data_IF_586854621422
#
_entry.id   IF_586854621422
#
_cell.length_a   1.000
_cell.length_b   1.000
_cell.length_c   1.000
_cell.angle_alpha   90.00
_cell.angle_beta   90.00
_cell.angle_gamma   90.00
#
_symmetry.space_group_name_H-M   'P 1'
#
loop_
_entity.id
_entity.type
_entity.pdbx_description
1 polymer ?
#
# COMPACT_ATOMS: atom_id res chain seq x y z
N UNK A 1 34.12 28.84 39.16
CA UNK A 1 33.66 28.34 38.57
C UNK A 1 33.79 28.15 36.93
N UNK A 2 33.96 27.26 36.66
CA UNK A 2 34.19 27.46 34.59
C UNK A 2 32.93 27.52 34.21
N UNK A 3 32.86 28.29 33.17
CA UNK A 3 31.91 28.53 32.15
C UNK A 3 30.72 27.69 31.83
N UNK A 4 29.99 27.55 31.39
CA UNK A 4 29.30 26.49 30.60
C UNK A 4 29.96 26.23 28.77
N UNK A 5 30.30 27.17 28.46
CA UNK A 5 30.37 27.48 27.06
C UNK A 5 31.89 27.37 26.87
N UNK A 6 33.01 27.70 28.11
CA UNK A 6 34.56 26.82 28.15
C UNK A 6 34.07 25.10 28.18
N UNK A 7 33.31 24.56 29.13
CA UNK A 7 33.14 23.26 29.54
C UNK A 7 32.66 22.57 27.57
N UNK A 8 31.84 23.28 26.96
CA UNK A 8 31.61 23.05 25.32
C UNK A 8 33.03 23.32 24.44
N UNK A 9 33.73 24.03 25.04
CA UNK A 9 34.79 23.95 24.06
C UNK A 9 36.27 22.78 24.08
N UNK A 10 36.15 22.47 25.54
CA UNK A 10 36.85 21.18 25.97
C UNK A 10 36.41 20.49 25.39
N UNK A 11 35.58 20.14 25.51
CA UNK A 11 34.59 18.98 24.90
C UNK A 11 34.74 18.58 23.51
N UNK A 12 34.94 19.63 22.45
CA UNK A 12 34.75 19.50 20.98
C UNK A 12 36.23 19.86 20.92
N UNK A 13 37.27 20.06 21.84
CA UNK A 13 38.84 19.93 21.24
C UNK A 13 39.23 18.61 21.77
N UNK A 14 38.81 17.58 22.78
CA UNK A 14 39.43 16.43 22.99
C UNK A 14 38.45 15.15 21.98
N UNK A 15 37.24 15.74 21.07
CA UNK A 15 36.50 14.87 20.10
C UNK A 15 37.40 14.78 18.80
N UNK A 16 37.30 15.74 18.69
CA UNK A 16 38.29 16.17 17.39
C UNK A 16 39.55 15.12 16.90
N UNK A 17 40.21 14.94 17.71
CA UNK A 17 41.67 14.23 17.14
C UNK A 17 41.24 12.11 17.50
N UNK A 18 39.93 11.81 17.69
CA UNK A 18 39.27 10.38 17.56
C UNK A 18 38.57 10.82 15.74
N UNK A 19 37.70 11.63 15.83
CA UNK A 19 37.14 11.47 14.57
C UNK A 19 38.36 11.62 13.13
N UNK A 20 39.75 12.13 13.44
CA UNK A 20 40.88 12.33 12.16
C UNK A 20 41.62 10.84 12.07
N UNK A 21 41.25 10.28 12.99
CA UNK A 21 42.07 8.59 12.97
C UNK A 21 41.10 7.60 12.67
N UNK A 22 39.84 7.53 12.86
CA UNK A 22 38.44 6.76 11.97
C UNK A 22 38.94 7.09 10.82
N UNK A 23 38.36 8.52 9.90
CA UNK A 23 38.58 9.02 8.81
C UNK A 23 39.76 8.79 8.21
N UNK A 24 41.11 8.48 8.71
CA UNK A 24 42.02 7.98 8.01
C UNK A 24 42.07 6.47 7.80
N UNK A 25 41.72 5.66 8.44
CA UNK A 25 42.17 4.57 8.49
C UNK A 25 41.00 3.79 7.44
N UNK A 26 39.62 4.44 7.23
CA UNK A 26 38.36 3.96 6.39
C UNK A 26 38.92 4.62 4.90
N UNK A 27 39.82 5.27 5.21
CA UNK A 27 40.42 6.21 3.11
C UNK A 27 41.45 5.06 3.03
N UNK A 28 42.30 4.33 4.01
CA UNK A 28 43.19 3.59 3.63
C UNK A 28 42.42 2.17 3.19
N UNK A 29 41.68 1.49 3.33
CA UNK A 29 40.55 0.58 3.52
C UNK A 29 40.11 0.28 2.17
N UNK A 30 39.54 1.79 1.97
CA UNK A 30 38.81 1.99 0.48
C UNK A 30 39.79 2.02 -0.86
N UNK A 31 41.32 2.36 -0.35
CA UNK A 31 41.87 2.34 -1.30
C UNK A 31 42.87 0.64 -1.75
N UNK A 32 42.49 0.16 -0.66
CA UNK A 32 43.19 -1.41 -0.59
C UNK A 32 41.63 -2.16 -1.34
N UNK A 33 40.48 -1.95 -1.12
CA UNK A 33 39.30 -2.45 -1.72
C UNK A 33 39.17 -1.93 -3.34
N UNK A 34 39.68 -1.20 -3.81
CA UNK A 34 39.48 -0.27 -5.30
C UNK A 34 40.74 -0.98 -5.87
N UNK A 35 42.30 -1.16 -4.87
CA UNK A 35 43.01 -2.16 -5.48
C UNK A 35 42.91 -3.33 -5.73
N UNK A 36 42.20 -4.48 -4.98
CA UNK A 36 41.86 -5.61 -5.62
C UNK A 36 40.18 -6.11 -6.44
N UNK A 37 39.55 -4.66 -6.44
CA UNK A 37 38.37 -4.59 -7.52
C UNK A 37 38.97 -4.52 -8.75
N UNK A 38 40.68 -3.69 -9.22
CA UNK A 38 41.13 -3.59 -10.02
C UNK A 38 41.91 -4.63 -10.79
N UNK A 39 42.34 -5.19 -9.85
CA UNK A 39 43.00 -6.59 -10.14
C UNK A 39 41.80 -7.80 -10.90
N UNK A 40 40.64 -7.39 -10.68
CA UNK A 40 39.77 -8.18 -11.45
C UNK A 40 39.36 -8.23 -11.98
N UNK A 41 39.27 -7.20 -12.94
CA UNK A 41 39.04 -6.99 -14.18
C UNK A 41 40.05 -7.47 -15.25
N UNK A 42 40.71 -8.38 -15.28
CA UNK A 42 41.84 -9.07 -16.10
C UNK A 42 41.71 -10.65 -15.83
N UNK A 43 40.12 -11.18 -16.74
CA UNK A 43 39.68 -12.44 -17.21
C UNK A 43 38.52 -12.44 -17.79
N UNK A 44 38.30 -12.86 -18.91
CA UNK A 44 37.29 -13.07 -19.82
C UNK A 44 35.35 -13.26 -19.50
N UNK A 45 35.07 -12.47 -20.65
CA UNK A 45 33.77 -12.99 -20.93
C UNK A 45 32.77 -13.49 -20.69
N UNK A 46 31.89 -12.40 -20.42
CA UNK A 46 30.54 -12.49 -21.08
C UNK A 46 29.40 -11.48 -21.07
N UNK A 47 28.38 -11.56 -21.79
CA UNK A 47 27.63 -10.15 -22.32
C UNK A 47 26.83 -9.61 -21.40
N UNK A 48 27.46 -8.79 -20.94
CA UNK A 48 26.72 -7.56 -19.99
C UNK A 48 25.20 -6.60 -20.90
N UNK A 49 24.42 -6.64 -20.04
CA UNK A 49 23.45 -5.76 -20.70
C UNK A 49 23.21 -3.77 -20.85
N UNK A 50 23.23 -3.98 -22.08
CA UNK A 50 23.28 -2.22 -22.53
C UNK A 50 22.87 -1.19 -21.14
N UNK A 51 21.81 -1.50 -20.56
CA UNK A 51 21.57 -0.60 -19.61
C UNK A 51 22.28 -0.54 -18.52
N UNK A 52 23.51 -1.27 -17.95
CA UNK A 52 24.42 -0.94 -16.66
C UNK A 52 25.40 -0.16 -17.25
N UNK A 53 26.17 -0.48 -18.68
CA UNK A 53 27.43 0.49 -19.09
C UNK A 53 26.68 1.87 -19.51
N UNK A 54 25.23 2.07 -19.19
CA UNK A 54 25.07 3.29 -19.54
C UNK A 54 25.07 4.14 -18.00
N UNK A 55 24.66 2.97 -16.54
CA UNK A 55 24.64 3.84 -15.67
C UNK A 55 26.18 3.73 -15.27
N UNK A 56 27.02 3.07 -15.49
CA UNK A 56 28.20 2.90 -14.60
C UNK A 56 29.24 3.95 -15.58
N UNK A 57 29.06 4.13 -17.18
CA UNK A 57 29.44 5.33 -17.56
C UNK A 57 28.96 7.00 -16.81
N UNK A 58 27.85 7.27 -16.22
CA UNK A 58 27.14 8.48 -15.44
C UNK A 58 28.13 8.55 -14.09
N UNK A 59 27.95 7.07 -13.48
CA UNK A 59 28.84 6.97 -12.06
C UNK A 59 30.07 6.96 -12.72
N UNK A 60 30.75 7.29 -13.76
CA UNK A 60 32.35 7.33 -14.14
C UNK A 60 32.54 8.55 -13.73
N UNK A 61 31.67 9.48 -15.02
CA UNK A 61 31.84 11.19 -15.24
C UNK A 61 31.82 12.38 -13.79
N UNK A 62 30.95 11.44 -13.39
CA UNK A 62 29.94 12.27 -11.41
C UNK A 62 31.76 11.64 -10.75
N UNK A 63 33.02 11.14 -11.01
CA UNK A 63 33.73 11.42 -10.24
C UNK A 63 34.64 12.07 -10.64
N UNK A 64 35.08 11.87 -12.56
CA UNK A 64 36.14 12.70 -13.04
C UNK A 64 35.87 14.36 -13.29
N UNK A 65 34.47 14.44 -12.34
CA UNK A 65 34.54 15.96 -12.36
C UNK A 65 34.63 16.84 -11.65
N UNK A 66 35.87 15.71 -10.40
CA UNK A 66 35.67 16.68 -8.92
C UNK A 66 37.48 16.57 -8.76
N UNK A 67 38.13 16.17 -9.77
CA UNK A 67 39.54 16.33 -9.57
C UNK A 67 40.61 16.57 -10.91
N UNK A 68 40.36 18.02 -11.33
CA UNK A 68 42.01 18.51 -12.07
C UNK A 68 41.71 19.61 -12.47
N UNK A 69 42.25 20.64 -12.30
CA UNK A 69 42.34 21.77 -12.83
C UNK A 69 43.36 22.68 -13.11
N UNK A 70 44.07 23.43 -13.70
CA UNK A 70 45.16 23.78 -14.63
C UNK A 70 46.37 23.07 -15.15
N UNK A 71 46.91 23.51 -16.36
CA UNK A 71 47.37 24.48 -17.08
C UNK A 71 46.61 24.36 -18.59
N UNK A 72 47.21 25.72 -19.61
CA UNK A 72 47.74 26.15 -19.62
C UNK A 72 47.80 27.90 -20.20
N UNK A 73 48.64 28.58 -21.15
CA UNK A 73 48.05 29.84 -21.69
C UNK A 73 48.32 30.55 -22.58
N UNK A 74 47.65 31.54 -22.68
CA UNK A 74 47.98 32.33 -23.86
C UNK A 74 46.95 32.70 -24.72
N UNK A 75 46.71 34.49 -25.40
CA UNK A 75 47.47 35.57 -24.90
C UNK A 75 46.19 37.05 -25.49
N UNK A 76 46.74 38.16 -24.80
CA UNK A 76 45.91 39.28 -24.74
C UNK A 76 43.88 39.47 -25.60
N UNK A 77 43.46 40.53 -25.41
CA UNK A 77 43.63 41.78 -24.33
C UNK A 77 42.64 42.60 -24.60
N UNK A 78 41.80 43.11 -23.72
CA UNK A 78 41.60 44.59 -23.50
C UNK A 78 40.49 44.40 -21.83
N UNK A 79 41.05 45.78 -20.79
CA UNK A 79 40.40 45.60 -19.78
C UNK A 79 39.55 46.94 -19.56
N UNK A 80 38.82 47.60 -18.90
CA UNK A 80 38.49 48.44 -17.97
C UNK A 80 37.22 47.76 -16.84
N UNK A 81 37.29 47.42 -16.18
CA UNK A 81 37.46 47.24 -14.57
C UNK A 81 36.32 48.67 -14.24
N UNK A 82 36.10 48.24 -12.87
CA UNK A 82 35.92 47.91 -11.72
C UNK A 82 35.15 46.34 -12.00
N UNK A 83 34.68 45.41 -10.81
CA UNK A 83 35.17 45.30 -9.59
C UNK A 83 34.73 44.20 -8.71
N UNK A 84 35.09 44.41 -7.72
CA UNK A 84 35.43 42.74 -6.97
C UNK A 84 34.30 42.24 -5.59
N UNK A 85 33.49 41.05 -6.36
CA UNK A 85 33.59 40.17 -5.08
C UNK A 85 32.32 39.14 -5.92
N UNK A 86 32.59 38.03 -6.46
CA UNK A 86 31.60 36.62 -6.01
C UNK A 86 32.57 35.39 -6.11
N UNK A 87 31.96 34.41 -5.57
CA UNK A 87 32.10 32.78 -6.02
C UNK A 87 31.63 32.23 -7.06
N UNK A 88 31.77 31.25 -7.68
CA UNK A 88 31.12 30.68 -8.80
C UNK A 88 29.62 30.57 -8.63
N UNK A 89 28.85 31.02 -9.31
CA UNK A 89 27.55 31.14 -8.59
C UNK A 89 26.99 29.83 -9.28
N UNK A 90 26.02 29.41 -8.58
CA UNK A 90 25.00 27.85 -8.43
C UNK A 90 24.55 27.64 -9.95
N UNK A 91 24.25 26.90 -10.75
CA UNK A 91 23.55 26.81 -11.95
C UNK A 91 22.51 27.52 -12.07
N UNK A 92 21.38 27.89 -10.72
CA UNK A 92 19.82 28.28 -10.95
C UNK A 92 20.06 29.54 -10.99
N UNK A 93 20.81 30.56 -10.01
CA UNK A 93 21.45 31.34 -10.17
C UNK A 93 21.57 32.26 -11.72
N UNK A 94 22.79 31.12 -12.00
CA UNK A 94 23.45 31.86 -13.56
C UNK A 94 22.15 31.77 -14.12
N UNK A 95 20.85 30.90 -14.34
CA UNK A 95 20.14 31.11 -15.19
C UNK A 95 19.03 32.06 -14.67
N UNK A 96 18.76 32.48 -13.68
CA UNK A 96 17.77 33.73 -12.96
C UNK A 96 18.29 35.03 -13.01
N UNK A 97 19.71 34.55 -13.65
CA UNK A 97 20.54 36.52 -14.02
C UNK A 97 20.37 36.72 -15.40
N UNK A 98 20.64 35.31 -16.18
CA UNK A 98 20.02 35.19 -17.68
C UNK A 98 19.20 35.25 -18.00
N UNK A 99 17.99 35.58 -17.42
CA UNK A 99 16.48 35.35 -17.20
C UNK A 99 16.34 37.25 -17.11
N UNK A 100 16.79 37.59 -16.03
CA UNK A 100 16.52 39.00 -15.67
C UNK A 100 17.02 40.21 -16.37
N UNK A 101 18.63 39.40 -17.53
CA UNK A 101 19.17 40.53 -18.11
C UNK A 101 18.47 40.21 -19.28
N UNK A 102 17.86 39.17 -19.98
CA UNK A 102 17.02 39.49 -21.02
C UNK A 102 15.59 39.98 -21.06
N UNK A 103 15.19 39.96 -19.45
CA UNK A 103 13.75 40.79 -19.16
C UNK A 103 14.45 42.79 -19.49
N UNK A 104 15.64 42.56 -18.93
CA UNK A 104 16.17 44.27 -19.01
C UNK A 104 16.17 45.07 -20.52
N UNK A 105 17.31 43.73 -21.27
CA UNK A 105 17.39 44.19 -22.35
C UNK A 105 16.17 44.18 -23.36
N UNK A 106 14.92 43.40 -23.07
CA UNK A 106 13.73 43.69 -24.03
C UNK A 106 12.72 44.94 -23.84
N UNK A 107 13.43 45.88 -22.51
CA UNK A 107 12.91 47.15 -22.19
C UNK A 107 11.42 46.74 -22.21
N UNK A 108 10.92 46.54 -21.00
CA UNK A 108 9.43 46.62 -20.88
C UNK A 108 9.17 47.11 -19.57
N UNK A 109 9.02 48.08 -18.81
CA UNK A 109 8.61 48.62 -17.51
C UNK A 109 7.26 48.01 -17.10
N UNK A 110 7.15 48.00 -15.86
CA UNK A 110 5.93 47.27 -15.12
C UNK A 110 4.46 47.96 -15.13
N UNK A 111 3.42 47.27 -15.42
CA UNK A 111 2.00 47.96 -14.90
C UNK A 111 1.55 47.11 -14.33
N UNK A 112 0.74 47.11 -13.38
CA UNK A 112 -0.05 46.04 -11.96
C UNK A 112 -0.69 44.81 -12.88
N UNK A 113 -0.59 44.08 -11.96
CA UNK A 113 -1.06 42.35 -12.63
C UNK A 113 -2.29 42.15 -12.88
N UNK A 114 -2.64 41.80 -14.49
CA UNK A 114 -4.17 41.17 -15.04
C UNK A 114 -4.57 39.72 -14.19
N UNK A 115 -5.49 39.45 -14.00
CA UNK A 115 -6.21 38.32 -13.44
C UNK A 115 -6.54 37.58 -14.33
N UNK A 116 -5.74 36.17 -14.19
CA UNK A 116 -6.50 35.34 -15.30
C UNK A 116 -7.99 34.94 -15.85
N UNK A 117 -8.16 35.30 -16.31
CA UNK A 117 -9.64 35.06 -17.01
C UNK A 117 -9.24 33.78 -17.85
N UNK A 118 -10.20 32.85 -17.50
CA UNK A 118 -10.46 30.78 -18.28
C UNK A 118 -11.54 31.76 -18.62
N UNK A 119 -11.76 31.57 -19.68
CA UNK A 119 -12.96 31.23 -21.15
C UNK A 119 -14.33 30.20 -20.50
N UNK A 120 -15.18 30.23 -19.34
CA UNK A 120 -16.42 29.59 -19.23
C UNK A 120 -16.79 29.21 -20.82
N UNK A 121 -17.08 27.95 -21.29
CA UNK A 121 -17.97 27.63 -22.03
C UNK A 121 -19.14 27.67 -21.19
N UNK A 122 -19.89 28.22 -21.79
CA UNK A 122 -21.67 28.22 -21.44
C UNK A 122 -22.24 26.65 -21.83
N UNK A 123 -22.60 25.74 -21.05
CA UNK A 123 -23.67 25.05 -21.70
C UNK A 123 -24.85 24.43 -20.44
N UNK A 124 -26.01 24.71 -20.71
CA UNK A 124 -26.81 24.81 -19.62
C UNK A 124 -26.98 24.03 -18.68
N UNK A 125 -27.04 24.34 -17.68
CA UNK A 125 -27.37 23.42 -16.45
C UNK A 125 -28.45 22.75 -16.26
N UNK A 126 -28.21 21.31 -16.55
CA UNK A 126 -29.53 20.34 -15.73
C UNK A 126 -29.07 19.80 -14.60
N UNK A 127 -30.01 20.33 -13.78
CA UNK A 127 -29.62 19.44 -12.06
C UNK A 127 -28.99 17.94 -12.70
N UNK A 128 -28.02 17.88 -12.26
CA UNK A 128 -27.32 16.16 -11.77
C UNK A 128 -26.29 16.64 -10.44
N UNK A 129 -26.63 16.45 -9.28
CA UNK A 129 -26.07 16.52 -8.56
C UNK A 129 -24.88 15.18 -8.68
N UNK A 130 -24.05 15.55 -8.94
CA UNK A 130 -22.82 14.67 -9.16
C UNK A 130 -22.21 14.73 -7.47
N UNK A 131 -22.58 13.94 -6.70
CA UNK A 131 -22.33 13.58 -5.17
C UNK A 131 -21.35 12.85 -5.59
N UNK A 132 -19.95 13.29 -5.43
CA UNK A 132 -18.93 12.71 -5.75
C UNK A 132 -18.60 11.07 -5.17
N UNK A 133 -19.44 10.31 -6.22
CA UNK A 133 -19.69 8.96 -5.92
C UNK A 133 -18.42 8.25 -5.66
N UNK A 134 -18.77 7.88 -4.09
CA UNK A 134 -18.18 7.05 -3.11
C UNK A 134 -18.20 5.74 -3.89
N UNK A 135 -17.11 5.11 -4.36
CA UNK A 135 -17.35 3.80 -5.16
C UNK A 135 -17.73 2.89 -4.46
N UNK A 136 -18.80 2.45 -3.92
CA UNK A 136 -19.13 1.23 -2.95
C UNK A 136 -19.03 -0.14 -4.09
N UNK A 137 -17.84 -0.13 -4.36
CA UNK A 137 -17.20 -1.21 -5.51
C UNK A 137 -16.66 -2.30 -4.25
N UNK A 138 -17.27 -3.47 -4.33
CA UNK A 138 -16.53 -4.93 -3.71
C UNK A 138 -16.41 -5.46 -4.71
N UNK A 139 -15.42 -6.38 -4.41
CA UNK A 139 -14.72 -7.60 -4.89
C UNK A 139 -14.64 -8.90 -4.63
N UNK A 140 -15.57 -9.98 -5.11
CA UNK A 140 -15.79 -11.08 -5.17
C UNK A 140 -15.05 -11.89 -6.13
N UNK A 141 -14.33 -12.74 -5.00
CA UNK A 141 -13.73 -13.74 -5.31
C UNK A 141 -13.41 -15.17 -4.70
N UNK A 142 -13.13 -16.15 -5.29
CA UNK A 142 -13.37 -17.74 -4.89
C UNK A 142 -14.89 -17.87 -5.78
N UNK A 143 -15.36 -17.64 -6.36
CA UNK A 143 -16.90 -17.91 -7.34
C UNK A 143 -16.42 -19.21 -8.17
N UNK A 144 -17.39 -20.16 -8.30
CA UNK A 144 -17.45 -21.44 -9.01
C UNK A 144 -17.20 -21.01 -10.30
N UNK A 145 -16.47 -21.64 -11.45
CA UNK A 145 -15.99 -21.54 -12.68
C UNK A 145 -17.76 -21.97 -13.36
N UNK A 146 -18.85 -22.19 -12.89
CA UNK A 146 -19.95 -22.30 -13.25
C UNK A 146 -20.77 -21.43 -12.99
N UNK A 147 -20.78 -20.32 -12.19
CA UNK A 147 -21.48 -19.31 -11.47
C UNK A 147 -21.70 -18.42 -12.96
N UNK A 148 -23.16 -18.10 -12.46
CA UNK A 148 -23.91 -17.37 -13.73
C UNK A 148 -24.65 -15.63 -13.24
N UNK A 149 -24.25 -14.98 -13.72
CA UNK A 149 -25.00 -13.86 -13.39
C UNK A 149 -25.93 -13.86 -12.54
N UNK A 150 -27.13 -14.48 -12.79
CA UNK A 150 -28.38 -14.71 -12.29
C UNK A 150 -28.35 -15.70 -11.16
N UNK A 151 -27.10 -16.46 -10.72
CA UNK A 151 -26.77 -17.24 -9.76
C UNK A 151 -26.33 -15.91 -8.29
N UNK A 152 -25.29 -15.50 -9.32
CA UNK A 152 -24.83 -13.89 -8.18
C UNK A 152 -26.01 -13.08 -8.00
N UNK A 153 -26.15 -12.40 -8.45
CA UNK A 153 -27.84 -11.84 -8.18
C UNK A 153 -28.42 -12.54 -7.68
N UNK A 154 -28.93 -13.51 -7.42
CA UNK A 154 -30.13 -14.24 -6.41
C UNK A 154 -29.39 -14.48 -4.89
N UNK A 155 -27.98 -14.52 -5.14
CA UNK A 155 -26.83 -14.79 -3.83
C UNK A 155 -26.96 -13.48 -3.07
N UNK A 156 -27.14 -12.16 -3.78
CA UNK A 156 -26.64 -10.88 -3.42
C UNK A 156 -28.15 -10.03 -3.06
N UNK A 157 -29.15 -10.99 -3.57
CA UNK A 157 -30.68 -10.29 -3.15
C UNK A 157 -31.00 -9.18 -2.33
N UNK A 158 -30.30 -9.42 -1.08
CA UNK A 158 -30.38 -8.28 0.09
C UNK A 158 -29.98 -7.21 0.15
N UNK A 159 -28.57 -7.12 -0.94
CA UNK A 159 -28.46 -5.55 -1.19
C UNK A 159 -29.27 -4.58 -1.88
N UNK A 160 -29.99 -5.73 -2.63
CA UNK A 160 -30.96 -5.00 -3.72
C UNK A 160 -29.87 -4.53 -5.05
N UNK A 161 -30.41 -3.27 -5.29
CA UNK A 161 -29.81 -3.14 -6.99
C UNK A 161 -28.34 -3.10 -7.12
N UNK A 162 -27.49 -4.16 -7.92
CA UNK A 162 -26.09 -4.65 -7.77
C UNK A 162 -26.26 -4.06 -9.59
N UNK A 163 -25.18 -3.51 -9.61
CA UNK A 163 -24.18 -3.48 -11.04
C UNK A 163 -23.43 -4.60 -11.13
N UNK A 164 -23.57 -5.83 -11.97
CA UNK A 164 -22.09 -6.51 -11.77
C UNK A 164 -21.14 -6.44 -12.84
N UNK A 165 -20.34 -7.56 -12.55
CA UNK A 165 -18.70 -7.01 -13.85
C UNK A 165 -18.04 -7.96 -13.68
N UNK A 166 -18.57 -8.86 -14.06
CA UNK A 166 -17.75 -10.62 -13.93
C UNK A 166 -16.57 -10.35 -15.19
N UNK A 167 -14.83 -10.73 -14.23
CA UNK A 167 -13.91 -10.78 -14.76
C UNK A 167 -13.25 -11.98 -15.27
N UNK A 168 -14.35 -11.82 -17.07
CA UNK A 168 -13.30 -12.99 -17.87
C UNK A 168 -11.63 -12.72 -18.31
N UNK A 169 -11.50 -14.48 -18.70
CA UNK A 169 -10.19 -14.06 -19.67
C UNK A 169 -10.16 -13.48 -21.20
N UNK A 170 -9.27 -12.80 -21.43
CA UNK A 170 -9.29 -11.89 -22.36
C UNK A 170 -9.05 -13.00 -23.68
N UNK A 171 -8.17 -13.73 -23.71
CA UNK A 171 -8.15 -15.12 -24.43
C UNK A 171 -8.79 -16.24 -24.59
N UNK A 172 -9.69 -17.21 -23.55
CA UNK A 172 -10.26 -17.83 -23.20
C UNK A 172 -11.97 -17.88 -23.65
N UNK A 173 -11.82 -16.09 -23.09
CA UNK A 173 -13.09 -16.01 -22.78
C UNK A 173 -14.07 -16.55 -21.63
N UNK A 174 -13.54 -17.65 -20.90
CA UNK A 174 -13.81 -18.14 -19.65
C UNK A 174 -13.78 -17.25 -18.54
N UNK A 175 -14.81 -17.71 -18.02
CA UNK A 175 -14.75 -17.09 -15.82
C UNK A 175 -13.38 -17.20 -15.50
N UNK A 176 -13.47 -16.33 -15.01
CA UNK A 176 -12.15 -16.47 -13.94
C UNK A 176 -12.34 -16.75 -12.09
N UNK A 177 -13.85 -16.94 -12.22
CA UNK A 177 -14.00 -17.16 -10.34
C UNK A 177 -13.78 -15.61 -9.48
N UNK A 178 -13.89 -14.17 -10.10
CA UNK A 178 -13.94 -12.88 -9.92
C UNK A 178 -14.93 -12.05 -10.53
N UNK A 179 -15.54 -11.30 -9.86
CA UNK A 179 -16.23 -10.57 -9.90
C UNK A 179 -16.39 -9.12 -9.34
N UNK A 180 -16.76 -7.81 -10.01
CA UNK A 180 -16.98 -6.56 -8.91
C UNK A 180 -18.42 -6.69 -9.19
N UNK A 181 -18.70 -5.91 -7.87
CA UNK A 181 -20.31 -5.52 -7.34
C UNK A 181 -20.67 -4.11 -7.25
N UNK A 182 -20.82 -3.61 -8.05
CA UNK A 182 -21.29 -1.53 -7.85
C UNK A 182 -22.49 -1.82 -6.72
N UNK A 183 -22.26 -1.12 -5.73
CA UNK A 183 -23.93 -0.74 -4.82
C UNK A 183 -24.01 0.74 -5.02
N UNK A 184 -25.49 1.00 -4.74
CA UNK A 184 -25.23 2.92 -4.34
C UNK A 184 -25.21 2.65 -3.14
N UNK A 185 -25.67 1.85 -1.91
CA UNK A 185 -26.27 2.54 -0.48
C UNK A 185 -25.23 1.93 0.51
N UNK A 186 -25.23 2.44 1.42
CA UNK A 186 -24.23 2.19 2.49
C UNK A 186 -24.62 0.52 2.98
N UNK A 187 -26.15 0.74 3.45
CA UNK A 187 -26.65 -0.50 3.76
C UNK A 187 -26.56 -1.52 2.59
N UNK A 188 -26.71 -1.23 0.87
CA UNK A 188 -26.16 -2.19 0.51
C UNK A 188 -25.01 -2.71 0.59
N UNK A 189 -24.12 -2.44 0.70
CA UNK A 189 -22.60 -2.52 0.87
C UNK A 189 -22.42 -3.39 2.46
N UNK A 190 -22.99 -2.66 3.39
CA UNK A 190 -23.12 -3.92 4.89
C UNK A 190 -23.97 -5.25 4.59
N UNK A 191 -25.07 -5.34 3.45
CA UNK A 191 -25.92 -6.10 3.46
C UNK A 191 -24.74 -7.41 2.41
N UNK A 192 -23.95 -6.80 1.73
CA UNK A 192 -23.21 -8.11 0.73
C UNK A 192 -22.10 -7.93 1.62
N UNK A 193 -21.32 -7.47 2.39
CA UNK A 193 -20.32 -7.57 3.06
C UNK A 193 -20.57 -9.11 4.18
N UNK A 194 -21.95 -8.71 4.62
CA UNK A 194 -22.22 -10.05 5.60
C UNK A 194 -22.32 -11.17 4.79
N UNK A 195 -22.66 -10.96 3.02
CA UNK A 195 -22.17 -12.75 2.81
C UNK A 195 -20.98 -12.99 2.08
N UNK A 196 -19.88 -12.59 3.32
CA UNK A 196 -18.46 -12.95 3.25
C UNK A 196 -18.41 -14.25 3.26
N UNK A 197 -17.40 -14.94 2.79
CA UNK A 197 -17.26 -16.55 3.52
C UNK A 197 -18.76 -17.82 3.39
N UNK A 198 -19.85 -17.02 3.06
CA UNK A 198 -20.92 -18.04 2.67
C UNK A 198 -20.59 -19.13 1.10
N UNK A 199 -21.39 -20.19 1.12
CA UNK A 199 -21.37 -21.13 0.40
C UNK A 199 -22.30 -20.83 -1.01
N UNK A 200 -21.48 -21.11 -2.33
CA UNK A 200 -21.92 -20.90 -3.34
C UNK A 200 -21.50 -21.85 -4.33
N UNK A 201 -22.50 -22.69 -4.50
CA UNK A 201 -22.18 -24.36 -5.65
C UNK A 201 -21.19 -25.07 -4.81
N UNK A 202 -21.09 -25.46 -3.43
CA UNK A 202 -19.82 -25.83 -2.52
C UNK A 202 -18.65 -25.65 -2.32
N UNK A 203 -18.65 -24.08 -2.80
CA UNK A 203 -17.46 -23.02 -2.72
C UNK A 203 -17.68 -22.20 -1.92
N UNK A 204 -17.06 -21.57 -0.89
CA UNK A 204 -17.21 -20.55 -0.15
C UNK A 204 -16.32 -19.34 -1.06
N UNK A 205 -17.17 -18.46 -1.05
CA UNK A 205 -16.90 -16.98 -1.63
C UNK A 205 -16.18 -15.99 -0.91
N UNK A 206 -15.05 -15.35 -1.53
CA UNK A 206 -14.51 -13.86 -1.15
C UNK A 206 -15.31 -12.85 -0.92
N UNK A 207 -15.90 -12.13 -0.29
CA UNK A 207 -16.24 -10.20 -0.55
C UNK A 207 -15.56 -9.59 -0.11
N UNK A 208 -14.90 -8.34 -0.55
CA UNK A 208 -13.84 -7.64 0.28
C UNK A 208 -14.40 -6.08 -0.08
N UNK A 209 -13.41 -5.32 0.14
CA UNK A 209 -13.82 -3.67 0.10
C UNK A 209 -12.75 -3.56 -1.12
N UNK A 210 -13.14 -3.32 -2.46
CA UNK A 210 -12.02 -2.58 -3.36
C UNK A 210 -11.36 -1.11 -3.11
N UNK A 211 -10.01 -1.59 -3.29
CA UNK A 211 -9.37 -0.20 -3.58
C UNK A 211 -8.94 0.31 -4.71
N UNK A 212 -9.57 1.62 -4.70
CA UNK A 212 -9.42 2.55 -6.08
C UNK A 212 -7.89 3.27 -5.93
N UNK A 213 -8.09 3.04 -7.24
CA UNK A 213 -6.24 3.63 -7.08
C UNK A 213 -4.74 2.71 -6.99
N UNK A 214 -3.99 3.20 -8.14
CA UNK A 214 -2.70 2.07 -8.37
C UNK A 214 -3.03 1.03 -8.88
N UNK A 215 -1.83 0.34 -9.64
CA UNK A 215 -2.38 -0.86 -10.88
C UNK A 215 -2.13 -1.73 -9.96
N UNK A 216 -1.93 -3.12 -10.43
CA UNK A 216 -2.28 -4.62 -9.42
C UNK A 216 -0.78 -4.87 -8.82
N UNK A 217 0.13 -3.94 -9.24
CA UNK A 217 1.57 -3.93 -8.58
C UNK A 217 1.83 -3.41 -7.71
N UNK A 218 0.84 -2.18 -7.09
CA UNK A 218 1.22 -0.95 -6.41
C UNK A 218 1.38 -1.64 -5.04
N UNK A 219 2.43 -1.04 -4.27
CA UNK A 219 2.35 -1.92 -2.96
C UNK A 219 1.62 -0.60 -2.02
N UNK A 220 1.42 0.69 -1.91
CA UNK A 220 0.28 1.00 -1.74
C UNK A 220 -1.66 0.64 -1.54
N UNK A 221 -1.64 0.05 -2.56
CA UNK A 221 -2.62 -0.34 -2.89
C UNK A 221 -2.99 -1.74 -2.28
N UNK A 222 -1.76 -2.40 -1.74
CA UNK A 222 -1.71 -4.13 -1.08
C UNK A 222 -2.16 -3.41 0.43
N UNK A 223 -0.74 -2.70 0.67
CA UNK A 223 -1.11 -2.29 2.37
C UNK A 223 -2.63 -1.60 2.05
N UNK A 224 -3.07 -0.98 1.46
CA UNK A 224 -4.72 -0.42 1.74
C UNK A 224 -5.54 -1.94 1.88
N UNK A 225 -5.39 -2.45 1.16
CA UNK A 225 -6.38 -3.75 0.95
C UNK A 225 -5.84 -4.72 2.28
N UNK A 226 -4.70 -4.76 2.61
CA UNK A 226 -4.54 -5.73 3.89
C UNK A 226 -5.47 -4.99 4.75
N UNK A 227 -5.14 -3.44 5.13
CA UNK A 227 -5.58 -2.32 6.36
C UNK A 227 -7.07 -2.71 5.88
N UNK A 228 -8.03 -3.07 5.05
CA UNK A 228 -9.22 -3.10 4.81
C UNK A 228 -9.24 -4.89 5.19
N UNK A 229 -8.81 -5.70 4.87
CA UNK A 229 -9.20 -6.88 5.59
C UNK A 229 -9.14 -7.05 6.86
N UNK A 230 -7.74 -6.55 7.33
CA UNK A 230 -7.73 -6.65 9.01
C UNK A 230 -9.10 -5.67 10.12
N UNK A 231 -9.75 -4.86 9.17
CA UNK A 231 -10.71 -4.55 9.45
C UNK A 231 -12.02 -5.04 9.66
N UNK A 232 -12.04 -5.22 8.69
CA UNK A 232 -13.29 -6.59 8.34
C UNK A 232 -12.75 -7.80 9.05
N UNK A 233 -11.83 -8.77 9.27
CA UNK A 233 -11.90 -9.70 10.07
C UNK A 233 -12.00 -9.09 11.44
N UNK A 234 -11.45 -8.17 12.08
CA UNK A 234 -11.64 -7.17 13.14
C UNK A 234 -13.29 -7.31 13.58
N UNK A 235 -14.22 -6.61 12.49
CA UNK A 235 -16.00 -6.44 12.79
C UNK A 235 -16.37 -8.22 13.16
N UNK A 236 -15.90 -8.85 12.27
CA UNK A 236 -15.85 -10.30 12.17
C UNK A 236 -15.94 -11.48 13.66
N UNK A 237 -14.86 -11.12 14.15
CA UNK A 237 -14.26 -11.54 15.59
C UNK A 237 -15.32 -10.71 16.27
N UNK A 238 -15.48 -9.22 16.15
CA UNK A 238 -16.83 -9.00 17.11
C UNK A 238 -17.98 -9.30 17.06
N UNK A 239 -18.88 -9.37 15.77
CA UNK A 239 -19.60 -10.35 15.53
C UNK A 239 -19.51 -11.80 16.17
N UNK A 240 -18.74 -12.44 15.66
CA UNK A 240 -18.69 -13.75 16.47
C UNK A 240 -18.79 -13.81 18.21
N UNK A 241 -18.02 -12.53 18.62
CA UNK A 241 -17.43 -12.53 20.38
C UNK A 241 -19.18 -12.17 20.62
N UNK A 242 -20.49 -11.38 20.05
CA UNK A 242 -21.02 -11.34 20.56
C UNK A 242 -22.15 -12.10 20.43
N UNK A 243 -22.40 -12.93 19.33
CA UNK A 243 -23.13 -13.95 19.25
C UNK A 243 -22.81 -14.95 20.33
N UNK A 244 -21.68 -15.40 20.46
CA UNK A 244 -21.23 -16.31 21.33
C UNK A 244 -21.72 -15.97 22.86
N UNK A 245 -21.37 -14.88 23.54
CA UNK A 245 -22.16 -13.59 24.48
C UNK A 245 -23.47 -13.62 25.02
N UNK A 246 -24.15 -13.73 23.69
CA UNK A 246 -25.94 -14.06 23.37
C UNK A 246 -26.31 -15.48 23.90
N UNK A 247 -25.67 -16.92 23.49
CA UNK A 247 -25.59 -17.93 23.08
C UNK A 247 -25.45 -18.18 24.97
N UNK A 248 -24.32 -17.29 25.66
CA UNK A 248 -24.57 -17.85 27.38
C UNK A 248 -24.89 -17.07 28.40
N UNK A 249 -25.68 -16.18 28.29
CA UNK A 249 -26.78 -15.35 28.55
C UNK A 249 -27.84 -15.63 28.15
N UNK A 250 -28.00 -16.07 27.60
CA UNK A 250 -29.79 -16.70 27.41
C UNK A 250 -29.59 -18.23 27.92
N UNK A 251 -31.12 -18.10 29.23
CA UNK A 251 -31.18 -18.95 29.15
C UNK A 251 -31.42 -20.28 28.74
N UNK A 252 -31.63 -20.51 27.61
CA UNK A 252 -32.63 -21.70 26.79
C UNK A 252 -30.95 -22.37 26.51
N UNK A 253 -30.11 -22.00 26.56
CA UNK A 253 -28.85 -22.64 25.94
C UNK A 253 -27.70 -22.94 26.89
N UNK A 254 -27.10 -23.99 26.60
CA UNK A 254 -26.40 -24.77 27.59
C UNK A 254 -24.48 -24.44 27.68
N UNK A 255 -24.33 -23.46 26.67
CA UNK A 255 -23.21 -22.82 27.23
C UNK A 255 -22.97 -21.71 27.45
N UNK A 256 -21.82 -22.70 28.45
CA UNK A 256 -20.75 -21.33 29.40
C UNK A 256 -19.91 -20.73 28.75
N UNK A 257 -19.50 -19.61 29.61
CA UNK A 257 -17.78 -19.35 29.20
C UNK A 257 -16.99 -20.12 29.62
N UNK A 258 -16.64 -21.04 30.41
CA UNK A 258 -16.42 -22.34 30.21
C UNK A 258 -15.68 -23.03 29.23
N UNK A 259 -17.04 -22.98 28.36
CA UNK A 259 -16.91 -24.44 27.48
C UNK A 259 -16.22 -23.26 26.28
N UNK A 260 -15.91 -22.04 26.14
CA UNK A 260 -15.29 -21.46 24.57
C UNK A 260 -13.51 -21.10 25.05
N UNK A 261 -12.81 -21.61 24.02
CA UNK A 261 -11.69 -21.22 24.11
C UNK A 261 -11.53 -19.91 22.73
N UNK A 262 -10.53 -19.23 22.51
CA UNK A 262 -10.31 -18.08 21.50
C UNK A 262 -9.54 -19.00 20.33
N UNK A 263 -9.27 -20.35 20.10
CA UNK A 263 -9.65 -20.84 18.75
C UNK A 263 -10.84 -21.23 18.48
N UNK A 264 -11.67 -21.44 19.37
CA UNK A 264 -13.65 -21.98 18.51
C UNK A 264 -14.18 -19.77 18.05
N UNK A 265 -13.26 -19.10 18.63
CA UNK A 265 -13.93 -17.84 18.29
C UNK A 265 -13.00 -17.56 17.13
N UNK A 266 -12.32 -17.86 16.96
CA UNK A 266 -11.14 -17.36 15.64
C UNK A 266 -11.43 -18.80 14.45
N UNK A 267 -12.09 -19.78 14.50
CA UNK A 267 -12.86 -20.86 13.92
C UNK A 267 -13.92 -20.27 13.55
N UNK A 268 -14.90 -20.11 14.73
CA UNK A 268 -16.24 -19.22 14.00
C UNK A 268 -16.38 -18.11 13.62
N UNK A 269 -15.47 -17.51 13.50
CA UNK A 269 -14.97 -15.90 12.99
C UNK A 269 -14.41 -16.03 11.17
N UNK A 270 -14.02 -17.50 10.82
CA UNK A 270 -14.01 -17.92 9.66
C UNK A 270 -15.65 -18.24 8.73
N UNK A 271 -16.29 -18.50 9.59
CA UNK A 271 -17.76 -18.65 8.83
C UNK A 271 -18.76 -17.70 8.93
N UNK A 272 -19.77 -17.54 7.45
CA UNK A 272 -20.57 -16.53 7.75
C UNK A 272 -21.39 -16.47 9.27
N UNK A 273 -22.33 -15.59 9.40
CA UNK A 273 -22.94 -15.56 10.84
C UNK A 273 -23.85 -16.39 10.81
N UNK A 274 -24.55 -16.94 9.74
CA UNK A 274 -25.82 -18.24 9.66
C UNK A 274 -25.34 -19.10 10.33
N UNK A 275 -24.09 -19.67 9.14
CA UNK A 275 -23.36 -21.10 9.87
C UNK A 275 -22.94 -21.05 10.97
N UNK A 276 -22.53 -19.90 11.31
CA UNK A 276 -21.84 -20.03 13.02
C UNK A 276 -23.10 -19.95 13.88
N UNK A 277 -24.20 -19.67 13.71
CA UNK A 277 -25.34 -19.96 14.47
C UNK A 277 -25.58 -21.12 14.25
N UNK A 278 -26.22 -21.94 13.33
CA UNK A 278 -26.44 -23.48 13.01
C UNK A 278 -25.20 -24.13 13.89
N UNK A 279 -24.03 -24.06 13.92
CA UNK A 279 -23.13 -24.76 15.02
C UNK A 279 -23.07 -24.09 16.34
N UNK A 280 -23.16 -23.54 16.51
CA UNK A 280 -23.99 -22.96 18.37
C UNK A 280 -25.24 -23.74 18.72
N UNK A 281 -26.23 -23.76 17.42
CA UNK A 281 -27.70 -24.72 18.01
C UNK A 281 -27.47 -26.05 17.94
N UNK A 282 -26.59 -26.34 16.95
CA UNK A 282 -25.96 -27.97 16.96
C UNK A 282 -25.57 -28.40 18.42
N UNK A 283 -24.49 -27.34 18.77
CA UNK A 283 -24.22 -27.90 20.12
C UNK A 283 -24.83 -27.56 21.11
N UNK A 284 -26.08 -26.74 21.23
CA UNK A 284 -27.01 -26.67 22.31
C UNK A 284 -27.86 -27.65 22.24
N UNK A 285 -28.04 -28.45 21.21
CA UNK A 285 -28.86 -29.96 20.71
C UNK A 285 -28.19 -30.87 21.28
N UNK A 286 -26.63 -31.02 20.93
CA UNK A 286 -25.69 -32.30 21.33
C UNK A 286 -25.50 -32.29 22.56
N UNK A 287 -25.28 -31.33 23.26
CA UNK A 287 -24.78 -31.15 24.99
C UNK A 287 -25.50 -31.87 25.81
N UNK A 288 -25.08 -33.00 25.85
CA UNK A 288 -25.54 -33.79 27.62
C UNK A 288 -24.28 -34.03 28.61
N UNK A 289 -24.96 -34.28 29.80
CA UNK A 289 -24.08 -34.50 30.96
C UNK A 289 -22.61 -35.44 31.33
N UNK A 290 -23.04 -36.18 30.06
CA UNK A 290 -22.08 -37.39 29.77
C UNK A 290 -20.72 -36.83 28.94
N UNK A 291 -20.69 -35.37 28.45
CA UNK A 291 -19.74 -35.15 27.66
C UNK A 291 -18.46 -34.26 28.98
N UNK A 292 -17.80 -35.07 28.80
CA UNK A 292 -16.35 -34.67 29.93
C UNK A 292 -15.74 -33.53 29.64
N UNK A 293 -15.18 -33.37 28.76
CA UNK A 293 -14.50 -32.29 27.87
C UNK A 293 -15.39 -32.02 26.68
N UNK A 294 -16.26 -30.94 27.19
CA UNK A 294 -17.07 -29.52 26.40
C UNK A 294 -16.54 -29.07 25.14
N UNK A 295 -15.17 -28.74 25.46
CA UNK A 295 -14.27 -27.64 24.57
C UNK A 295 -13.92 -28.52 23.48
N UNK A 296 -13.11 -29.89 24.02
CA UNK A 296 -13.04 -31.15 22.63
C UNK A 296 -14.31 -31.22 21.97
N UNK A 297 -15.79 -31.34 22.54
CA UNK A 297 -16.58 -31.58 21.90
C UNK A 297 -17.14 -30.40 20.91
N UNK A 298 -17.14 -29.69 20.70
CA UNK A 298 -17.54 -28.21 20.29
C UNK A 298 -16.36 -28.38 19.26
N UNK A 299 -15.40 -28.01 19.55
CA UNK A 299 -14.31 -27.96 18.34
C UNK A 299 -14.22 -29.52 17.49
N UNK A 300 -15.38 -30.20 17.80
CA UNK A 300 -15.47 -31.49 17.10
C UNK A 300 -16.51 -30.92 16.28
N UNK A 301 -17.56 -30.51 16.25
CA UNK A 301 -18.85 -30.16 15.95
C UNK A 301 -18.02 -28.93 14.75
N UNK A 302 -17.43 -27.69 15.04
CA UNK A 302 -17.02 -27.15 14.42
C UNK A 302 -16.06 -27.41 12.91
N UNK A 303 -15.17 -28.76 13.44
CA UNK A 303 -14.45 -29.01 12.25
C UNK A 303 -15.28 -29.71 11.43
N UNK A 304 -16.70 -30.59 12.14
CA UNK A 304 -17.69 -31.20 11.13
C UNK A 304 -18.02 -30.43 9.71
N UNK A 305 -18.42 -28.85 10.30
CA UNK A 305 -18.99 -27.64 9.78
C UNK A 305 -18.01 -27.58 8.87
N UNK A 306 -16.80 -27.39 8.94
CA UNK A 306 -16.03 -27.06 7.66
C UNK A 306 -15.53 -28.20 6.88
N UNK A 307 -15.83 -29.51 7.20
CA UNK A 307 -15.33 -30.47 6.10
C UNK A 307 -17.17 -30.75 5.20
N UNK A 308 -18.50 -30.59 5.80
CA UNK A 308 -19.34 -30.96 5.16
C UNK A 308 -19.80 -29.83 4.04
N UNK A 309 -19.02 -28.63 4.36
CA UNK A 309 -19.63 -27.36 3.74
C UNK A 309 -18.55 -27.30 2.01
N UNK A 310 -17.88 -29.09 1.91
CA UNK A 310 -18.15 -29.36 0.69
C UNK A 310 -18.66 -30.26 0.13
N UNK A 311 -19.62 -31.43 0.63
CA UNK A 311 -20.04 -31.99 0.62
C UNK A 311 -22.35 -31.87 0.52
N UNK A 312 -22.72 -31.53 -0.46
CA UNK A 312 -24.08 -31.24 -0.88
C UNK A 312 -24.37 -33.34 -1.87
#
# INVERSE_FOLDING_TARGET
>A
MVNAKQRRKLLREQQQPKQHEEDVNIKEAIKKEVATIAAATQNDGEQVNTKERCWLARRAKQKTEGVTGKDETIVATTRVTTDENDGPLNAQQRRLLKRQTKRKLEGVEDTKPLQKKTRKKQTKDEDNDVHKSIHLTLFVGQLPFRATEGTIRKHFADAGDIKLRMLTDKKTKKFKGTAFIEVQGSKALGAALSRHHTLLQGRRINVELTATGGGNKSENRRNKIDLLRKKQSSVQVKKTKALIQKHIDGPEYKLKQEDVDERMIDFLSWFDYETAKNALDEYNRCVSDRVNNRKAFFMGILKRFRQTDGEE
#
